data_IF_886620593019
#
_entry.id   IF_886620593019
#
_cell.length_a   1.000
_cell.length_b   1.000
_cell.length_c   1.000
_cell.angle_alpha   90.00
_cell.angle_beta   90.00
_cell.angle_gamma   90.00
#
_symmetry.space_group_name_H-M   'P 1'
#
loop_
_entity.id
_entity.type
_entity.pdbx_description
1 polymer ?
#
# COMPACT_ATOMS: atom_id res chain seq x y z
N UNK A 1 35.48 13.38 7.81
CA UNK A 1 36.79 13.94 7.72
C UNK A 1 37.65 12.43 7.41
N UNK A 2 38.94 12.70 6.36
CA UNK A 2 40.15 11.39 6.46
C UNK A 2 41.70 12.30 6.16
N UNK A 3 42.52 11.52 6.94
CA UNK A 3 43.86 11.46 6.38
C UNK A 3 44.56 11.51 5.16
N UNK A 4 45.19 12.60 4.75
CA UNK A 4 45.65 12.40 3.15
C UNK A 4 47.19 12.80 3.60
N UNK A 5 48.17 12.03 2.84
CA UNK A 5 49.06 12.87 2.61
C UNK A 5 49.67 13.66 1.31
N UNK A 6 49.86 14.10 0.86
CA UNK A 6 49.60 15.37 -0.41
C UNK A 6 51.77 15.57 -0.71
N UNK A 7 51.71 15.90 -1.76
CA UNK A 7 53.36 16.29 -1.75
C UNK A 7 54.18 15.22 -2.73
N UNK A 8 55.44 15.40 -3.03
CA UNK A 8 56.26 14.24 -3.25
C UNK A 8 57.63 14.25 -2.63
N UNK A 9 58.13 13.89 -3.07
CA UNK A 9 59.24 13.61 -1.89
C UNK A 9 59.88 13.88 -0.29
N UNK A 10 60.45 14.82 -0.38
CA UNK A 10 60.68 15.21 0.94
C UNK A 10 60.13 16.44 1.59
N UNK A 11 59.02 16.90 0.37
CA UNK A 11 58.42 17.83 0.51
C UNK A 11 56.43 17.35 0.72
N UNK A 12 56.20 15.73 1.30
CA UNK A 12 55.26 15.46 1.86
C UNK A 12 54.34 15.75 2.81
N UNK A 13 53.40 16.29 3.38
CA UNK A 13 52.54 16.43 4.38
C UNK A 13 51.33 15.73 4.36
N UNK A 14 51.41 16.05 5.45
CA UNK A 14 49.86 15.01 6.35
C UNK A 14 48.84 16.28 6.03
N UNK A 15 47.97 16.01 6.29
CA UNK A 15 46.41 16.83 5.96
C UNK A 15 45.33 16.16 6.62
N UNK A 16 44.19 16.29 6.77
CA UNK A 16 42.51 16.46 7.44
C UNK A 16 41.91 16.56 6.32
N UNK A 17 41.36 16.31 5.64
CA UNK A 17 40.65 16.54 4.14
C UNK A 17 39.24 16.02 4.22
N UNK A 18 38.42 16.87 3.66
CA UNK A 18 36.66 16.35 3.03
C UNK A 18 36.24 16.49 1.74
N UNK A 19 35.38 15.30 1.32
CA UNK A 19 34.98 15.35 0.34
C UNK A 19 33.47 15.89 0.45
N UNK A 20 33.23 17.58 -0.83
CA UNK A 20 32.30 17.75 -0.96
C UNK A 20 31.43 17.27 -2.24
N UNK A 21 30.43 17.04 -2.74
CA UNK A 21 29.97 17.57 -3.75
C UNK A 21 29.20 18.64 -4.25
N UNK A 22 30.31 19.04 -5.75
CA UNK A 22 29.74 20.16 -6.27
C UNK A 22 28.35 20.19 -6.65
N UNK A 23 27.67 20.95 -6.35
CA UNK A 23 26.14 21.00 -6.93
C UNK A 23 25.89 20.85 -8.12
N UNK A 24 24.49 20.49 -8.60
CA UNK A 24 24.87 19.92 -10.38
C UNK A 24 25.30 19.15 -10.95
N UNK A 25 26.67 18.32 -10.02
CA UNK A 25 27.47 17.65 -10.91
C UNK A 25 28.07 16.68 -9.92
N UNK A 26 28.16 15.18 -11.00
CA UNK A 26 28.95 13.95 -10.44
C UNK A 26 30.59 14.32 -9.59
N UNK A 27 30.75 15.30 -9.77
CA UNK A 27 31.95 15.82 -9.27
C UNK A 27 31.99 16.20 -7.91
N UNK A 28 33.64 15.60 -7.10
CA UNK A 28 33.67 15.97 -5.92
C UNK A 28 35.04 16.81 -5.66
N UNK A 29 34.75 17.80 -4.70
CA UNK A 29 36.02 18.30 -4.48
C UNK A 29 36.39 18.40 -3.12
N UNK A 30 37.52 18.07 -3.24
CA UNK A 30 38.43 18.38 -1.73
C UNK A 30 38.89 19.23 -1.09
N UNK A 31 37.91 19.32 -0.01
CA UNK A 31 38.54 20.32 0.89
C UNK A 31 39.70 20.29 1.89
N UNK A 32 40.60 20.82 2.14
CA UNK A 32 41.46 20.38 3.20
C UNK A 32 41.08 21.25 4.23
N UNK A 33 40.97 20.94 5.11
CA UNK A 33 40.57 21.39 6.71
C UNK A 33 41.78 21.95 7.46
N UNK A 34 42.84 21.22 7.52
CA UNK A 34 44.01 21.30 8.55
C UNK A 34 45.13 20.53 8.25
N UNK A 35 45.97 21.03 7.69
CA UNK A 35 47.48 20.18 7.67
C UNK A 35 48.15 20.32 9.05
N UNK A 36 48.76 19.25 9.06
CA UNK A 36 49.43 18.80 10.16
C UNK A 36 50.74 19.00 10.53
N UNK A 37 51.58 18.33 9.45
CA UNK A 37 52.46 18.65 9.45
C UNK A 37 53.61 17.90 8.10
N UNK A 38 55.12 17.84 8.24
CA UNK A 38 55.88 17.28 7.28
C UNK A 38 56.04 15.80 7.78
N UNK A 39 55.52 14.47 6.62
CA UNK A 39 55.18 13.39 7.01
C UNK A 39 56.60 12.42 7.55
N UNK A 40 57.36 12.99 6.92
CA UNK A 40 59.49 11.88 7.45
C UNK A 40 59.41 12.77 8.79
N UNK A 41 58.98 13.94 9.09
CA UNK A 41 59.24 14.11 10.72
C UNK A 41 58.34 13.57 11.30
N UNK A 42 56.76 13.61 11.51
CA UNK A 42 55.66 13.22 12.09
C UNK A 42 56.64 11.48 12.21
N UNK A 43 56.70 10.67 11.05
CA UNK A 43 57.21 9.47 11.42
C UNK A 43 58.42 9.06 12.28
N UNK A 44 59.17 10.41 11.88
CA UNK A 44 60.47 10.08 12.80
C UNK A 44 60.45 10.36 14.81
N UNK A 45 59.54 11.36 14.46
CA UNK A 45 58.78 11.57 16.20
C UNK A 45 58.10 10.18 16.70
N UNK A 46 57.11 9.91 15.74
CA UNK A 46 56.06 8.39 15.87
C UNK A 46 55.88 7.82 15.14
N UNK A 47 56.15 6.68 14.84
CA UNK A 47 55.87 5.86 13.98
C UNK A 47 54.59 5.01 13.91
N UNK A 48 53.54 5.56 14.65
CA UNK A 48 52.20 5.08 15.20
C UNK A 48 51.14 6.68 14.59
N UNK A 49 51.76 7.52 14.05
CA UNK A 49 50.98 8.79 14.26
C UNK A 49 50.34 8.51 13.13
N UNK A 50 50.17 8.46 11.55
CA UNK A 50 49.16 8.07 10.89
C UNK A 50 47.77 7.26 11.50
N UNK A 51 48.07 6.54 11.91
CA UNK A 51 47.19 5.51 12.91
C UNK A 51 45.74 6.20 13.52
N UNK A 52 47.05 7.08 14.81
CA UNK A 52 46.48 7.72 15.88
C UNK A 52 45.56 8.49 14.89
N UNK A 53 46.75 9.72 14.14
CA UNK A 53 45.76 10.73 13.28
C UNK A 53 44.38 10.20 12.22
N UNK A 54 44.24 8.68 12.13
CA UNK A 54 42.91 8.10 11.38
C UNK A 54 41.97 8.28 12.15
N UNK A 55 42.23 7.61 13.88
CA UNK A 55 41.12 7.68 14.58
C UNK A 55 40.79 8.82 15.61
N UNK A 56 41.77 9.52 15.02
CA UNK A 56 41.27 11.39 15.56
C UNK A 56 40.17 11.91 14.65
N UNK A 57 40.67 11.60 13.30
CA UNK A 57 39.69 11.50 12.69
C UNK A 57 38.79 11.39 11.81
N UNK A 58 38.09 10.17 12.29
CA UNK A 58 36.84 9.30 12.92
C UNK A 58 36.22 9.44 13.93
N UNK A 59 36.83 10.20 14.99
CA UNK A 59 36.31 10.87 15.97
C UNK A 59 35.77 12.20 16.22
N UNK A 60 36.48 13.35 15.10
CA UNK A 60 35.64 14.59 14.66
C UNK A 60 34.66 14.03 13.66
N UNK A 61 34.87 12.91 13.20
CA UNK A 61 33.32 12.96 12.06
C UNK A 61 32.54 12.67 12.83
N UNK A 62 32.62 11.52 13.98
CA UNK A 62 31.63 11.77 14.89
C UNK A 62 31.04 12.37 15.52
N UNK A 63 31.46 12.89 15.82
CA UNK A 63 30.98 14.37 16.91
C UNK A 63 30.64 15.68 15.93
N UNK A 64 31.39 15.73 14.72
CA UNK A 64 30.91 16.88 13.72
C UNK A 64 29.39 16.23 13.20
N UNK A 65 29.26 14.45 12.85
CA UNK A 65 28.23 14.31 13.18
C UNK A 65 26.96 14.30 14.10
N UNK A 66 27.71 14.47 15.20
CA UNK A 66 26.25 14.51 16.34
C UNK A 66 25.89 16.23 16.63
N UNK A 67 27.12 17.33 16.03
CA UNK A 67 27.00 19.07 16.02
C UNK A 67 26.16 19.01 15.11
N UNK A 68 26.49 18.23 13.71
CA UNK A 68 25.29 19.12 12.63
C UNK A 68 23.31 18.82 13.03
N UNK A 69 22.89 20.00 13.23
CA UNK A 69 21.35 20.11 13.71
C UNK A 69 21.26 18.90 12.44
N UNK A 70 20.57 17.46 13.26
CA UNK A 70 19.46 16.88 12.20
C UNK A 70 18.49 18.04 11.89
N UNK A 71 18.40 18.10 10.29
CA UNK A 71 17.27 18.57 10.07
C UNK A 71 16.37 17.26 10.03
N UNK A 72 15.18 17.00 10.77
CA UNK A 72 14.20 15.80 10.99
C UNK A 72 13.34 15.85 10.33
N UNK A 73 13.65 15.13 9.15
CA UNK A 73 12.33 14.82 8.14
C UNK A 73 11.26 13.56 8.42
N UNK A 74 10.20 13.99 9.04
CA UNK A 74 9.58 12.63 9.10
C UNK A 74 8.23 12.49 8.22
N UNK A 75 7.68 11.16 7.97
CA UNK A 75 6.36 11.39 7.41
C UNK A 75 5.27 11.03 8.59
N UNK A 76 4.63 11.60 8.51
CA UNK A 76 2.81 12.13 8.97
C UNK A 76 1.39 11.79 8.49
N UNK A 77 1.64 11.18 7.31
CA UNK A 77 0.36 10.98 7.08
C UNK A 77 -0.37 9.96 7.45
N UNK A 78 0.01 9.44 8.03
CA UNK A 78 -1.05 7.93 9.00
C UNK A 78 -1.62 8.88 9.83
N UNK A 79 -1.52 10.86 10.19
CA UNK A 79 -2.16 11.02 10.88
C UNK A 79 -3.84 10.70 10.69
N UNK A 80 -3.92 10.08 8.85
CA UNK A 80 -5.26 10.14 8.80
C UNK A 80 -5.98 8.85 9.42
N UNK A 81 -4.91 7.45 9.15
CA UNK A 81 -5.26 6.78 9.97
C UNK A 81 -5.80 6.76 11.22
N UNK A 82 -4.42 6.96 11.98
CA UNK A 82 -4.82 7.64 13.40
C UNK A 82 -6.08 8.17 13.80
N UNK A 83 -6.93 9.18 13.44
CA UNK A 83 -8.13 9.67 13.17
C UNK A 83 -8.60 8.75 13.09
N UNK A 84 -8.77 7.87 12.10
CA UNK A 84 -9.70 6.75 11.78
C UNK A 84 -10.00 5.91 12.71
N UNK A 85 -8.71 5.36 13.20
CA UNK A 85 -8.39 4.48 14.61
C UNK A 85 -8.94 4.46 15.24
N UNK A 86 -8.73 5.75 15.98
CA UNK A 86 -9.50 6.28 17.14
C UNK A 86 -10.89 6.21 17.29
N UNK A 87 -11.74 6.63 16.07
CA UNK A 87 -13.16 6.76 15.31
C UNK A 87 -13.50 5.11 15.91
N UNK A 88 -12.92 4.49 15.05
CA UNK A 88 -13.58 3.12 15.13
C UNK A 88 -13.31 1.93 16.68
N UNK A 89 -12.84 3.03 17.33
CA UNK A 89 -12.37 2.15 18.93
C UNK A 89 -11.75 1.01 18.90
N UNK A 90 -10.67 0.78 17.80
CA UNK A 90 -9.72 -0.62 17.73
C UNK A 90 -9.27 -0.62 19.20
N UNK A 91 -9.01 0.47 20.04
CA UNK A 91 -7.94 0.14 20.92
C UNK A 91 -8.75 -0.33 22.13
N UNK A 92 -10.49 -0.48 22.43
CA UNK A 92 -10.93 -1.28 23.39
C UNK A 92 -10.99 -2.70 23.17
N UNK A 93 -10.84 -2.81 22.10
CA UNK A 93 -10.91 -4.96 21.46
C UNK A 93 -9.70 -4.92 21.98
N UNK A 94 -8.47 -4.28 21.25
CA UNK A 94 -7.14 -4.61 21.16
C UNK A 94 -6.38 -4.65 22.64
N UNK A 95 -6.98 -3.69 23.35
CA UNK A 95 -6.02 -3.16 24.72
C UNK A 95 -4.99 -2.15 24.01
N UNK A 96 -4.68 -1.13 25.02
CA UNK A 96 -3.75 -0.70 24.62
C UNK A 96 -2.23 -0.89 24.28
N UNK A 97 -1.58 -1.86 24.86
CA UNK A 97 -0.10 -2.27 24.15
C UNK A 97 0.00 -3.09 22.71
N UNK A 98 -1.03 -3.93 22.57
CA UNK A 98 -1.47 -4.53 21.61
C UNK A 98 -1.97 -3.88 20.06
N UNK A 99 -2.50 -2.92 20.72
CA UNK A 99 -3.14 -1.51 19.59
C UNK A 99 -1.78 -0.63 19.02
N UNK A 100 -1.24 -0.09 19.86
CA UNK A 100 0.09 0.47 19.64
C UNK A 100 1.03 -0.52 18.88
N UNK A 101 1.12 -1.57 18.67
CA UNK A 101 2.16 -2.35 17.92
C UNK A 101 1.73 -2.61 16.42
N UNK A 102 0.34 -2.90 16.76
CA UNK A 102 -0.61 -2.77 15.47
C UNK A 102 -0.45 -2.04 14.68
N UNK A 103 -1.01 -0.63 15.41
CA UNK A 103 -0.68 0.56 14.50
C UNK A 103 0.52 1.05 13.82
N UNK A 104 1.60 1.19 14.37
CA UNK A 104 2.67 0.49 13.32
C UNK A 104 2.67 -0.38 12.21
N UNK A 105 2.37 -1.63 12.77
CA UNK A 105 2.06 -2.87 11.41
C UNK A 105 1.36 -2.40 10.51
N UNK A 106 0.22 -2.11 10.53
CA UNK A 106 -0.71 -1.02 9.94
C UNK A 106 -0.51 -0.37 9.32
N UNK A 107 0.57 0.93 9.93
CA UNK A 107 0.78 1.64 8.72
C UNK A 107 2.16 1.63 8.17
N UNK A 108 3.46 1.00 8.66
CA UNK A 108 3.99 -0.05 7.56
C UNK A 108 3.55 -0.18 6.27
N UNK A 109 2.27 -1.50 6.12
CA UNK A 109 2.09 -1.85 4.95
C UNK A 109 0.86 -1.45 4.39
N UNK A 110 0.47 0.59 5.09
CA UNK A 110 -0.54 0.97 3.88
C UNK A 110 0.61 2.13 3.35
N UNK A 111 1.81 2.23 4.30
CA UNK A 111 2.84 3.39 3.97
C UNK A 111 3.69 2.63 3.26
N UNK A 112 4.05 1.81 2.95
CA UNK A 112 5.53 1.32 2.12
C UNK A 112 4.79 0.92 0.67
N UNK A 113 5.11 0.67 -0.17
CA UNK A 113 5.43 -0.39 -1.49
C UNK A 113 5.90 -1.85 -1.52
N UNK A 114 4.64 -2.11 -1.42
CA UNK A 114 4.41 -3.85 -1.05
C UNK A 114 5.34 -5.15 -1.31
N UNK A 115 6.38 -5.26 -0.47
CA UNK A 115 7.01 -6.43 -0.61
C UNK A 115 7.50 -6.87 0.66
N UNK A 116 8.24 -5.93 1.45
CA UNK A 116 9.05 -6.01 2.93
C UNK A 116 8.95 -5.36 4.00
N UNK A 117 8.34 -6.19 4.89
CA UNK A 117 7.69 -5.40 6.17
C UNK A 117 9.09 -5.18 6.91
N UNK A 118 10.39 -5.38 6.15
CA UNK A 118 11.81 -5.29 7.04
C UNK A 118 12.32 -4.13 6.28
N UNK A 119 11.61 -3.29 4.94
CA UNK A 119 12.19 -2.46 4.06
C UNK A 119 12.32 -0.92 5.00
N UNK A 120 13.07 -0.70 6.13
CA UNK A 120 12.52 0.80 6.83
C UNK A 120 13.09 1.43 5.72
N UNK A 121 12.07 2.40 5.41
CA UNK A 121 12.28 3.73 4.48
C UNK A 121 12.91 4.80 4.87
N UNK A 122 13.92 5.00 4.18
CA UNK A 122 14.58 6.06 4.53
C UNK A 122 14.42 7.39 5.33
N UNK A 123 12.99 7.64 5.38
CA UNK A 123 12.23 8.74 5.95
C UNK A 123 11.54 8.24 6.48
N UNK A 124 11.49 7.84 8.33
CA UNK A 124 10.94 7.26 9.27
C UNK A 124 9.55 8.06 9.36
N UNK A 125 8.23 7.00 9.88
CA UNK A 125 7.26 7.73 9.99
C UNK A 125 7.27 8.09 11.61
N UNK A 126 6.54 9.38 11.48
CA UNK A 126 6.94 10.29 13.21
C UNK A 126 6.39 9.34 14.64
N UNK A 127 6.61 9.15 15.45
CA UNK A 127 6.97 8.36 16.56
C UNK A 127 6.55 6.79 16.44
N UNK A 128 6.89 6.62 14.87
CA UNK A 128 6.59 5.13 15.14
C UNK A 128 7.42 4.34 14.65
N UNK A 129 7.76 3.12 15.61
CA UNK A 129 8.77 2.59 15.76
C UNK A 129 9.15 1.28 14.78
N UNK A 130 10.30 0.48 14.36
CA UNK A 130 9.48 -0.54 13.86
C UNK A 130 9.76 -1.83 14.58
N UNK A 131 8.73 -2.41 14.15
CA UNK A 131 8.58 -3.82 15.12
C UNK A 131 8.88 -4.65 14.44
N UNK A 132 9.41 -5.55 15.96
CA UNK A 132 10.48 -6.78 15.94
C UNK A 132 10.06 -7.54 15.28
N UNK A 133 10.75 -8.70 14.97
CA UNK A 133 10.54 -10.11 14.31
C UNK A 133 9.76 -10.57 15.11
N UNK A 134 10.08 -10.78 16.54
CA UNK A 134 9.40 -11.82 17.81
C UNK A 134 7.81 -10.91 18.12
N UNK A 135 7.67 -9.25 17.80
CA UNK A 135 6.80 -9.34 18.08
C UNK A 135 5.87 -9.15 17.29
N UNK A 136 6.14 -9.24 16.08
CA UNK A 136 5.41 -9.41 14.76
C UNK A 136 4.92 -10.76 15.04
N UNK A 137 5.26 -11.92 14.76
CA UNK A 137 4.88 -13.63 15.23
C UNK A 137 3.57 -13.35 16.28
N UNK A 138 4.22 -12.81 17.27
CA UNK A 138 3.05 -12.73 18.66
C UNK A 138 1.93 -12.00 18.35
N UNK A 139 1.96 -10.60 17.81
CA UNK A 139 0.96 -10.06 17.67
C UNK A 139 0.00 -11.40 16.40
N UNK A 140 0.31 -11.64 15.48
CA UNK A 140 -0.30 -12.36 14.81
C UNK A 140 -1.34 -13.74 15.00
N UNK A 141 -0.58 -13.80 16.32
CA UNK A 141 -1.44 -14.90 17.42
C UNK A 141 -2.46 -14.27 17.99
N UNK A 142 -2.38 -13.22 18.50
CA UNK A 142 -3.44 -12.56 18.99
C UNK A 142 -4.23 -11.84 18.13
N UNK A 143 -3.83 -11.66 16.53
CA UNK A 143 -5.11 -11.26 15.68
C UNK A 143 -5.84 -12.38 15.52
N UNK A 144 -5.60 -13.53 15.47
CA UNK A 144 -6.11 -14.83 15.46
C UNK A 144 -6.82 -15.15 16.04
N UNK A 145 -6.62 -14.80 17.68
CA UNK A 145 -8.08 -15.04 18.53
C UNK A 145 -8.94 -13.65 18.79
N UNK A 146 -8.09 -12.69 18.06
CA UNK A 146 -9.69 -11.89 17.84
C UNK A 146 -10.02 -11.10 16.17
N UNK A 147 -10.19 -12.15 15.45
CA UNK A 147 -10.54 -12.42 14.06
C UNK A 147 -12.05 -11.68 14.07
N UNK A 148 -13.08 -12.48 14.63
CA UNK A 148 -14.99 -12.18 14.77
C UNK A 148 -14.53 -10.75 15.52
N UNK A 149 -13.72 -10.48 16.74
CA UNK A 149 -14.30 -9.32 17.07
C UNK A 149 -14.20 -8.00 16.28
N UNK A 150 -12.85 -8.15 15.51
CA UNK A 150 -12.28 -7.45 14.81
C UNK A 150 -13.07 -6.70 13.56
N UNK A 151 -13.55 -7.82 13.08
CA UNK A 151 -14.47 -8.23 11.36
C UNK A 151 -15.96 -7.61 11.55
N UNK A 152 -16.35 -8.34 13.35
CA UNK A 152 -17.48 -7.34 14.03
C UNK A 152 -17.52 -5.47 13.98
N UNK A 153 -16.72 -5.07 14.61
CA UNK A 153 -16.04 -3.90 14.34
C UNK A 153 -16.17 -3.16 13.69
N UNK A 154 -15.21 -3.71 12.74
CA UNK A 154 -15.71 -2.98 11.52
C UNK A 154 -16.84 -2.65 10.85
N UNK A 155 -17.70 -3.81 10.74
CA UNK A 155 -18.87 -3.77 10.17
C UNK A 155 -20.02 -3.00 11.23
N UNK A 156 -19.81 -2.93 12.80
CA UNK A 156 -20.56 -2.11 13.13
C UNK A 156 -19.89 -0.73 12.87
N UNK A 157 -19.03 -0.08 12.36
CA UNK A 157 -18.46 1.12 12.21
C UNK A 157 -19.02 1.22 10.82
N UNK A 158 -18.78 0.44 9.43
CA UNK A 158 -19.23 0.65 8.67
C UNK A 158 -20.94 0.60 7.68
N UNK A 159 -21.79 0.22 8.92
CA UNK A 159 -22.85 -0.38 9.22
C UNK A 159 -23.37 1.71 9.70
N UNK A 160 -23.17 2.67 10.25
CA UNK A 160 -22.93 3.78 10.76
C UNK A 160 -22.43 4.49 9.70
N UNK A 161 -21.56 4.25 8.84
CA UNK A 161 -20.79 5.53 7.63
C UNK A 161 -21.37 5.32 6.23
N UNK A 162 -21.40 4.31 5.97
CA UNK A 162 -21.62 3.72 4.67
C UNK A 162 -23.61 3.44 4.75
N UNK A 163 -23.45 4.28 3.74
CA UNK A 163 -25.03 4.23 2.77
C UNK A 163 -25.14 2.39 1.75
N UNK A 164 -25.25 1.42 2.86
CA UNK A 164 -24.70 0.50 1.60
C UNK A 164 -26.07 0.16 1.18
N UNK A 165 -25.84 -0.03 -0.02
CA UNK A 165 -27.43 -0.47 -1.01
C UNK A 165 -27.32 -1.86 -0.78
N UNK A 166 -28.42 -2.60 -0.10
CA UNK A 166 -29.27 -4.05 -0.45
C UNK A 166 -28.30 -5.16 0.10
N UNK A 167 -29.14 -5.72 0.77
CA UNK A 167 -28.45 -7.36 1.39
C UNK A 167 -27.43 -8.14 0.32
N UNK A 168 -27.05 -7.52 -0.39
CA UNK A 168 -25.92 -8.08 -1.38
C UNK A 168 -24.74 -8.07 -1.03
N UNK A 169 -23.71 -8.69 -1.29
CA UNK A 169 -22.59 -8.78 -1.25
C UNK A 169 -21.59 -9.61 -2.67
N UNK A 170 -20.53 -9.25 -3.03
CA UNK A 170 -19.91 -9.66 -4.24
C UNK A 170 -18.85 -10.73 -3.11
N UNK A 171 -18.23 -11.54 -3.63
CA UNK A 171 -17.30 -12.35 -3.16
C UNK A 171 -16.51 -12.89 -4.39
N UNK A 172 -14.75 -13.06 -3.96
CA UNK A 172 -13.73 -13.40 -5.04
C UNK A 172 -12.69 -14.06 -4.05
N UNK A 173 -12.40 -15.44 -4.66
CA UNK A 173 -11.73 -16.24 -4.10
C UNK A 173 -10.19 -16.32 -4.90
N UNK A 174 -9.29 -16.10 -4.34
CA UNK A 174 -7.97 -15.90 -4.61
C UNK A 174 -7.54 -17.68 -4.15
N UNK A 175 -5.95 -18.61 -4.86
CA UNK A 175 -5.46 -19.44 -4.09
C UNK A 175 -4.33 -18.76 -3.73
N UNK A 176 -3.74 -19.02 -2.09
CA UNK A 176 -2.54 -18.69 -2.01
C UNK A 176 -1.59 -19.68 -1.72
N UNK A 177 -0.43 -19.65 -2.52
CA UNK A 177 0.51 -20.73 -2.16
C UNK A 177 2.18 -20.13 -1.17
N UNK A 178 2.05 -20.79 -0.37
CA UNK A 178 4.18 -20.85 0.24
C UNK A 178 5.23 -21.18 0.04
N UNK A 179 5.94 -20.16 -0.77
CA UNK A 179 7.26 -21.00 -1.32
C UNK A 179 8.00 -20.94 -0.50
N UNK A 180 8.59 -22.42 0.53
CA UNK A 180 9.49 -22.57 1.39
C UNK A 180 10.83 -22.29 1.59
N UNK A 181 11.18 -22.22 -0.17
CA UNK A 181 12.67 -21.71 -0.27
C UNK A 181 13.33 -20.21 -0.38
N UNK A 182 11.99 -20.05 -1.05
CA UNK A 182 11.95 -18.02 -1.11
C UNK A 182 11.97 -17.27 0.18
N UNK A 183 10.65 -18.25 1.10
CA UNK A 183 9.65 -17.94 2.64
C UNK A 183 8.67 -16.69 1.95
N UNK A 184 8.09 -16.70 0.57
CA UNK A 184 7.24 -16.07 -0.13
C UNK A 184 5.88 -16.45 -0.18
N UNK A 185 5.18 -15.62 1.06
CA UNK A 185 3.80 -16.45 0.62
C UNK A 185 2.82 -15.51 -1.01
N UNK A 186 2.34 -15.20 -1.87
CA UNK A 186 2.23 -15.20 -3.23
C UNK A 186 0.33 -15.64 -3.36
N UNK A 187 -0.72 -14.50 -3.71
CA UNK A 187 -1.67 -15.14 -4.12
C UNK A 187 -1.81 -15.44 -5.61
N UNK A 188 -2.70 -16.58 -6.03
CA UNK A 188 -2.62 -16.35 -7.70
C UNK A 188 -4.21 -16.22 -8.10
N UNK A 189 -4.50 -15.61 -8.94
CA UNK A 189 -6.15 -16.50 -9.66
C UNK A 189 -5.96 -17.31 -10.01
N UNK A 190 -6.95 -18.22 -9.49
CA UNK A 190 -6.59 -19.66 -9.30
C UNK A 190 -6.09 -20.60 -10.51
N UNK A 191 -6.11 -22.19 -10.39
CA UNK A 191 -5.11 -23.07 -10.75
C UNK A 191 -4.80 -23.16 -12.28
N UNK A 192 -3.20 -22.91 -12.60
CA UNK A 192 -2.66 -23.57 -13.59
C UNK A 192 -1.12 -23.68 -13.30
N UNK A 193 -0.87 -24.90 -12.01
CA UNK A 193 0.89 -25.57 -11.71
C UNK A 193 1.03 -26.47 -11.76
N UNK A 194 2.24 -26.59 -12.16
CA UNK A 194 2.80 -27.95 -12.36
C UNK A 194 3.13 -28.76 -10.56
N UNK A 195 3.27 -29.65 -10.19
CA UNK A 195 3.07 -30.59 -9.20
C UNK A 195 4.90 -30.51 -8.50
N UNK A 196 5.10 -29.45 -7.65
CA UNK A 196 6.22 -29.57 -6.58
C UNK A 196 5.65 -29.74 -5.04
N UNK A 197 6.34 -30.37 -4.28
CA UNK A 197 5.82 -30.19 -3.32
C UNK A 197 6.05 -29.45 -2.42
N UNK A 198 4.29 -28.77 -2.19
CA UNK A 198 4.31 -27.40 -1.23
C UNK A 198 3.68 -27.70 0.23
N UNK A 199 3.92 -27.14 0.88
CA UNK A 199 3.77 -27.46 2.34
C UNK A 199 2.20 -26.07 3.10
N UNK A 200 2.20 -25.57 2.74
CA UNK A 200 0.93 -24.46 2.46
C UNK A 200 0.01 -24.29 1.91
N UNK A 201 -0.63 -24.74 1.39
CA UNK A 201 -1.88 -24.15 0.14
C UNK A 201 -3.70 -23.87 0.39
N UNK A 202 -3.84 -22.89 0.05
CA UNK A 202 -4.84 -22.61 0.67
C UNK A 202 -5.71 -21.55 -0.18
N UNK A 203 -7.20 -21.36 0.04
CA UNK A 203 -7.52 -20.50 -0.97
C UNK A 203 -8.23 -19.30 0.43
N UNK A 204 -8.51 -18.29 -0.16
CA UNK A 204 -8.93 -16.84 0.69
C UNK A 204 -10.39 -16.60 0.09
N UNK A 205 -11.66 -16.52 0.60
CA UNK A 205 -12.46 -16.14 -0.50
C UNK A 205 -12.77 -14.39 0.67
N UNK A 206 -13.01 -13.58 -0.33
CA UNK A 206 -13.37 -12.11 0.33
C UNK A 206 -14.49 -12.11 0.14
N UNK A 207 -15.25 -11.05 0.87
CA UNK A 207 -16.90 -10.60 1.12
C UNK A 207 -16.79 -9.52 1.32
N UNK A 208 -17.13 -8.46 0.31
CA UNK A 208 -17.92 -7.26 0.14
C UNK A 208 -18.52 -6.52 -0.55
N UNK A 209 -18.86 -5.43 -0.31
CA UNK A 209 -20.28 -4.79 -0.53
C UNK A 209 -20.07 -4.23 -2.18
N UNK A 210 -20.64 -3.22 -2.50
CA UNK A 210 -20.84 -3.03 -3.76
C UNK A 210 -19.54 -1.52 -4.20
N UNK A 211 -19.21 -1.10 -3.07
CA UNK A 211 -18.18 0.13 -2.69
C UNK A 211 -16.89 -0.44 -2.76
N UNK A 212 -16.62 -1.93 -2.61
CA UNK A 212 -15.53 -2.74 -2.41
C UNK A 212 -15.29 -2.75 -0.56
N UNK A 213 -16.26 -2.42 -0.14
CA UNK A 213 -15.90 -1.99 1.76
C UNK A 213 -16.00 -4.29 2.52
N UNK A 214 -14.75 -4.44 2.63
CA UNK A 214 -14.72 -5.62 3.33
C UNK A 214 -16.21 -5.57 4.35
N UNK A 215 -17.00 -6.71 4.53
CA UNK A 215 -17.57 -7.92 4.94
C UNK A 215 -16.60 -8.57 5.95
N UNK A 216 -16.79 -9.44 5.58
CA UNK A 216 -15.81 -10.63 5.97
C UNK A 216 -14.53 -11.39 5.06
N UNK A 217 -13.94 -12.64 5.36
CA UNK A 217 -13.24 -13.17 4.92
C UNK A 217 -13.35 -15.11 5.17
N UNK A 218 -13.11 -15.76 4.64
CA UNK A 218 -12.41 -16.78 4.49
C UNK A 218 -12.13 -17.72 3.78
N UNK A 219 -10.76 -18.52 5.00
CA UNK A 219 -9.85 -19.17 4.86
C UNK A 219 -9.93 -20.29 4.93
N UNK A 220 -9.81 -21.37 3.60
CA UNK A 220 -9.69 -22.62 3.10
C UNK A 220 -8.73 -23.28 3.35
N UNK A 221 -8.38 -24.24 4.08
CA UNK A 221 -6.83 -25.06 3.81
C UNK A 221 -7.23 -26.31 3.63
N UNK A 222 -6.70 -26.24 1.73
CA UNK A 222 -7.12 -27.86 1.17
C UNK A 222 -8.49 -28.39 0.57
N UNK A 223 -9.32 -27.89 1.11
CA UNK A 223 -10.62 -27.60 -0.14
C UNK A 223 -11.57 -26.83 0.05
N UNK A 224 -11.89 -27.07 -1.46
CA UNK A 224 -12.41 -25.42 -2.16
C UNK A 224 -13.83 -25.45 -1.46
N UNK A 225 -14.44 -23.93 -1.37
CA UNK A 225 -15.34 -23.21 -0.28
C UNK A 225 -16.55 -23.84 -1.08
N UNK A 226 -17.48 -25.14 -0.40
CA UNK A 226 -18.48 -26.00 -0.80
C UNK A 226 -19.32 -24.89 -0.84
N UNK A 227 -20.75 -25.17 -1.51
CA UNK A 227 -22.17 -24.48 -1.72
C UNK A 227 -23.03 -24.37 -0.04
N UNK A 228 -23.07 -25.13 0.37
CA UNK A 228 -23.11 -25.67 1.72
C UNK A 228 -22.86 -24.62 2.40
N UNK A 229 -21.40 -24.10 2.49
CA UNK A 229 -20.89 -23.20 3.26
C UNK A 229 -20.66 -21.60 2.58
N UNK A 230 -21.29 -21.91 1.46
CA UNK A 230 -21.46 -20.42 0.95
C UNK A 230 -23.06 -20.09 1.72
N UNK A 231 -23.99 -20.92 1.66
CA UNK A 231 -25.35 -21.08 2.11
C UNK A 231 -24.72 -20.56 3.88
N UNK A 232 -24.43 -21.39 4.55
CA UNK A 232 -23.96 -21.02 5.77
C UNK A 232 -23.54 -19.31 5.88
N UNK A 233 -22.42 -19.07 5.46
CA UNK A 233 -22.17 -17.53 5.43
C UNK A 233 -23.25 -16.50 4.84
N UNK A 234 -23.70 -16.77 3.59
CA UNK A 234 -24.83 -15.75 3.27
C UNK A 234 -25.95 -15.70 4.56
N UNK A 235 -26.22 -16.75 5.30
CA UNK A 235 -27.18 -16.48 6.65
C UNK A 235 -26.63 -15.74 8.03
N UNK A 236 -25.23 -16.18 8.11
CA UNK A 236 -24.88 -15.38 9.46
C UNK A 236 -25.02 -13.96 8.80
N UNK A 237 -24.13 -13.87 7.86
CA UNK A 237 -24.19 -12.29 6.90
C UNK A 237 -25.50 -11.69 6.85
N UNK A 238 -26.73 -12.48 6.91
CA UNK A 238 -28.05 -11.80 6.97
C UNK A 238 -28.28 -10.96 5.49
N UNK A 239 -27.29 -11.99 4.44
CA UNK A 239 -27.25 -11.08 2.96
C UNK A 239 -28.36 -12.07 2.18
N UNK A 240 -29.12 -11.33 1.67
CA UNK A 240 -30.80 -11.77 0.64
C UNK A 240 -29.43 -12.37 -0.78
N UNK A 241 -28.83 -11.77 -1.41
CA UNK A 241 -27.53 -12.31 -2.18
C UNK A 241 -26.34 -12.25 -2.45
N UNK A 242 -25.41 -13.35 -2.76
CA UNK A 242 -24.32 -13.15 -3.16
C UNK A 242 -24.10 -13.33 -4.38
N UNK A 243 -23.04 -12.89 -5.05
CA UNK A 243 -22.43 -12.32 -6.70
C UNK A 243 -21.23 -13.04 -6.64
N UNK A 244 -21.02 -13.87 -7.39
CA UNK A 244 -19.12 -14.38 -7.42
C UNK A 244 -18.55 -13.08 -8.50
N UNK A 245 -17.77 -13.04 -8.27
CA UNK A 245 -16.27 -12.12 -9.00
C UNK A 245 -15.56 -12.91 -9.34
N UNK A 246 -15.02 -13.46 -10.51
CA UNK A 246 -13.98 -14.38 -11.10
C UNK A 246 -13.51 -13.80 -12.02
N UNK A 247 -12.06 -13.34 -11.85
CA UNK A 247 -11.04 -12.98 -12.62
C UNK A 247 -10.32 -13.69 -14.16
N UNK A 248 -10.96 -14.85 -13.97
CA UNK A 248 -10.86 -16.05 -14.94
C UNK A 248 -12.19 -16.30 -15.43
N UNK A 249 -11.59 -16.97 -17.09
CA UNK A 249 -13.10 -17.43 -17.52
C UNK A 249 -12.90 -18.86 -16.44
N UNK A 250 -14.44 -19.19 -16.05
CA UNK A 250 -14.54 -20.68 -15.86
C UNK A 250 -16.07 -20.75 -16.57
N UNK A 251 -16.21 -21.94 -16.62
CA UNK A 251 -17.60 -23.04 -16.91
C UNK A 251 -18.43 -22.34 -16.03
N UNK A 252 -18.89 -21.64 -16.04
CA UNK A 252 -19.90 -20.90 -14.91
C UNK A 252 -20.63 -21.65 -14.94
N UNK A 253 -21.12 -22.30 -14.03
CA UNK A 253 -21.98 -23.36 -13.47
C UNK A 253 -23.11 -22.65 -12.70
N UNK A 254 -22.81 -21.33 -12.26
CA UNK A 254 -23.42 -21.25 -10.93
C UNK A 254 -24.39 -19.77 -11.16
N UNK A 255 -25.91 -19.33 -10.79
CA UNK A 255 -26.28 -18.35 -11.18
C UNK A 255 -25.43 -17.14 -9.87
N UNK A 256 -25.94 -15.92 -10.58
CA UNK A 256 -24.93 -14.38 -9.90
C UNK A 256 -23.69 -14.75 -9.80
N UNK A 257 -23.70 -14.20 -10.96
CA UNK A 257 -21.94 -13.54 -11.20
C UNK A 257 -21.74 -12.39 -11.73
N UNK A 258 -20.06 -12.35 -11.99
CA UNK A 258 -19.19 -11.39 -13.03
C UNK A 258 -18.15 -11.92 -13.19
N UNK A 259 -17.91 -12.47 -14.14
CA UNK A 259 -16.92 -12.95 -15.09
C UNK A 259 -15.78 -12.15 -15.79
N UNK A 260 -14.60 -12.43 -15.57
CA UNK A 260 -13.85 -11.89 -17.15
C UNK A 260 -13.99 -13.04 -18.09
N UNK A 261 -13.99 -12.37 -19.18
CA UNK A 261 -14.54 -13.08 -20.72
C UNK A 261 -13.11 -12.44 -21.70
N UNK A 262 -12.64 -13.43 -22.18
CA UNK A 262 -11.45 -13.38 -23.35
C UNK A 262 -12.32 -12.85 -24.85
N UNK A 263 -12.04 -11.79 -25.50
CA UNK A 263 -12.67 -11.01 -26.55
C UNK A 263 -12.35 -12.62 -27.64
N UNK A 264 -11.35 -13.22 -27.86
CA UNK A 264 -11.08 -14.30 -28.69
C UNK A 264 -12.53 -15.42 -28.29
N UNK A 265 -12.28 -15.59 -27.25
CA UNK A 265 -13.37 -16.73 -26.72
C UNK A 265 -15.28 -16.41 -26.70
N UNK A 266 -15.45 -14.84 -27.24
CA UNK A 266 -17.18 -14.83 -27.41
C UNK A 266 -17.18 -15.16 -28.93
N UNK A 267 -19.08 -15.28 -29.33
CA UNK A 267 -19.11 -16.18 -30.40
C UNK A 267 -19.29 -15.15 -31.33
N UNK A 268 -18.66 -15.06 -32.47
CA UNK A 268 -18.51 -14.23 -33.69
C UNK A 268 -19.40 -13.09 -33.86
N UNK A 269 -20.93 -13.29 -33.32
CA UNK A 269 -21.30 -12.01 -33.87
C UNK A 269 -21.59 -11.10 -32.73
N UNK A 270 -21.40 -11.41 -31.74
CA UNK A 270 -20.94 -10.33 -30.59
C UNK A 270 -19.50 -9.65 -30.90
N UNK A 271 -18.57 -10.73 -31.43
CA UNK A 271 -17.40 -9.97 -31.56
C UNK A 271 -17.50 -8.93 -32.78
N UNK A 272 -18.09 -9.31 -33.21
CA UNK A 272 -18.52 -8.38 -34.92
C UNK A 272 -19.32 -6.84 -34.06
N UNK A 273 -20.17 -7.34 -33.27
CA UNK A 273 -21.51 -6.15 -32.70
C UNK A 273 -20.48 -5.04 -31.49
N UNK A 274 -18.65 -5.67 -31.24
CA UNK A 274 -18.15 -5.25 -29.84
C UNK A 274 -17.44 -4.09 -31.38
N UNK A 275 -17.36 -4.59 -32.05
CA UNK A 275 -16.38 -4.22 -33.34
C UNK A 275 -17.14 -2.72 -34.22
N UNK A 276 -18.68 -3.03 -33.82
CA UNK A 276 -18.89 -1.94 -34.42
C UNK A 276 -19.01 -0.13 -33.76
N UNK A 277 -18.82 0.73 -34.37
CA UNK A 277 -19.14 2.09 -33.46
C UNK A 277 -20.02 2.84 -32.89
N UNK A 278 -21.29 1.64 -32.78
CA UNK A 278 -22.50 2.41 -32.47
C UNK A 278 -22.52 1.79 -30.95
N UNK A 279 -23.31 2.52 -30.23
CA UNK A 279 -23.96 2.55 -28.86
C UNK A 279 -22.58 2.59 -27.93
N UNK A 280 -21.92 2.95 -28.21
CA UNK A 280 -20.25 3.48 -27.30
C UNK A 280 -20.77 4.00 -26.69
N UNK A 281 -21.02 4.42 -24.92
CA UNK A 281 -20.50 5.88 -24.40
C UNK A 281 -18.98 5.77 -24.04
N UNK A 282 -18.97 7.26 -24.76
CA UNK A 282 -17.44 7.91 -24.49
C UNK A 282 -17.24 7.71 -22.79
N UNK A 283 -16.87 7.51 -22.01
CA UNK A 283 -16.19 7.88 -20.73
C UNK A 283 -14.94 8.75 -20.78
N UNK A 284 -14.21 8.97 -21.82
CA UNK A 284 -12.86 10.04 -21.61
C UNK A 284 -12.48 10.29 -22.71
N UNK A 285 -12.62 11.58 -23.17
CA UNK A 285 -11.46 12.18 -24.21
C UNK A 285 -10.39 13.28 -23.75
N UNK A 286 -9.24 13.03 -24.76
CA UNK A 286 -8.00 13.42 -24.97
C UNK A 286 -8.34 15.09 -25.26
N UNK A 287 -7.95 16.01 -24.18
CA UNK A 287 -8.32 17.49 -24.00
C UNK A 287 -7.97 18.34 -25.18
N UNK A 288 -6.74 17.56 -26.34
CA UNK A 288 -6.18 18.28 -27.04
C UNK A 288 -6.45 18.56 -28.51
N UNK A 289 -6.84 16.67 -28.44
CA UNK A 289 -7.02 16.23 -29.87
C UNK A 289 -8.34 15.98 -30.09
N UNK A 290 -9.20 16.07 -28.52
CA UNK A 290 -10.31 15.10 -29.09
C UNK A 290 -10.48 13.23 -29.29
N UNK A 291 -9.40 12.89 -28.91
CA UNK A 291 -9.11 11.35 -29.56
C UNK A 291 -10.11 10.47 -28.25
N UNK A 292 -10.55 9.37 -28.64
CA UNK A 292 -11.25 8.54 -27.58
C UNK A 292 -10.19 8.29 -26.61
N UNK A 293 -10.39 8.02 -25.49
CA UNK A 293 -9.22 7.56 -24.40
C UNK A 293 -10.01 6.52 -23.68
N UNK A 294 -11.13 6.41 -23.11
CA UNK A 294 -11.93 5.30 -22.81
C UNK A 294 -13.47 5.72 -23.15
N UNK A 295 -13.62 4.15 -23.52
CA UNK A 295 -15.67 3.85 -23.88
C UNK A 295 -16.11 3.02 -23.20
N UNK A 296 -17.43 2.33 -22.85
CA UNK A 296 -17.59 1.33 -22.80
C UNK A 296 -19.45 1.30 -23.43
N UNK A 297 -19.94 0.13 -23.55
CA UNK A 297 -21.28 -0.47 -24.01
C UNK A 297 -21.68 -1.57 -23.02
N UNK A 298 -22.56 -1.72 -23.23
CA UNK A 298 -23.80 -3.39 -22.63
C UNK A 298 -23.96 -3.95 -23.96
N UNK A 299 -23.43 -4.77 -23.92
CA UNK A 299 -24.28 -5.76 -25.39
C UNK A 299 -24.98 -6.75 -23.85
N UNK A 300 -26.78 -7.28 -24.31
CA UNK A 300 -27.33 -8.41 -24.32
C UNK A 300 -26.86 -9.60 -24.80
N UNK A 301 -26.30 -10.51 -24.29
CA UNK A 301 -26.23 -11.77 -25.47
C UNK A 301 -27.35 -12.80 -25.28
N UNK A 302 -28.23 -13.48 -24.66
CA UNK A 302 -29.45 -13.63 -24.41
C UNK A 302 -30.45 -13.06 -23.03
N UNK A 303 -31.51 -13.55 -22.48
CA UNK A 303 -32.46 -13.00 -21.62
C UNK A 303 -31.99 -12.75 -20.57
N UNK A 304 -30.62 -13.66 -20.13
CA UNK A 304 -30.43 -13.65 -18.86
C UNK A 304 -29.45 -13.14 -18.62
N UNK A 305 -27.88 -12.88 -19.67
CA UNK A 305 -26.90 -12.81 -19.92
C UNK A 305 -26.25 -11.34 -20.41
N UNK A 306 -25.47 -10.54 -19.85
CA UNK A 306 -25.07 -9.09 -20.43
C UNK A 306 -23.77 -9.20 -20.22
N UNK A 307 -23.00 -8.40 -21.39
CA UNK A 307 -21.39 -8.70 -21.78
C UNK A 307 -21.31 -6.89 -21.34
N UNK A 308 -20.68 -6.93 -20.47
CA UNK A 308 -19.86 -5.39 -20.30
C UNK A 308 -19.18 -5.31 -20.91
N UNK A 309 -18.66 -4.34 -22.00
CA UNK A 309 -17.32 -4.19 -22.85
C UNK A 309 -16.74 -3.02 -22.82
N UNK A 310 -15.68 -2.57 -22.24
CA UNK A 310 -14.97 -1.65 -21.90
C UNK A 310 -13.45 -1.78 -22.81
N UNK A 311 -13.40 -0.45 -23.05
CA UNK A 311 -12.38 -0.17 -24.01
C UNK A 311 -11.21 0.70 -23.51
N UNK A 312 -9.86 0.41 -23.56
CA UNK A 312 -9.00 2.31 -23.29
C UNK A 312 -7.81 1.59 -23.80
N UNK A 313 -7.72 3.41 -24.74
CA UNK A 313 -6.35 3.49 -25.30
C UNK A 313 -4.79 3.18 -24.83
N UNK A 314 -4.59 3.60 -23.07
CA UNK A 314 -3.60 2.97 -22.40
C UNK A 314 -3.50 1.71 -22.63
N UNK A 315 -4.50 0.66 -22.04
CA UNK A 315 -4.57 -0.90 -22.12
C UNK A 315 -4.09 -1.33 -23.82
N UNK A 316 -5.00 -1.08 -24.54
CA UNK A 316 -4.83 -0.92 -25.71
C UNK A 316 -2.94 -1.33 -26.26
N UNK A 317 -2.56 0.32 -26.00
CA UNK A 317 -1.00 0.32 -25.90
C UNK A 317 -0.19 -0.65 -25.42
N UNK A 318 -0.48 -1.28 -24.04
CA UNK A 318 -0.13 -2.24 -23.08
C UNK A 318 0.02 -3.19 -23.82
N UNK A 319 -1.30 -3.76 -24.35
CA UNK A 319 -1.59 -4.71 -25.06
C UNK A 319 -0.70 -5.50 -26.13
N UNK A 320 -0.60 -4.16 -27.07
CA UNK A 320 0.91 -3.59 -28.34
C UNK A 320 2.06 -4.12 -27.34
N UNK A 321 2.48 -4.04 -26.29
CA UNK A 321 3.67 -3.94 -25.98
C UNK A 321 3.75 -5.36 -25.67
N UNK A 322 2.96 -5.76 -25.07
CA UNK A 322 2.61 -7.48 -24.37
C UNK A 322 2.68 -8.21 -25.13
N UNK A 323 2.80 -7.91 -26.44
CA UNK A 323 1.83 -8.89 -27.75
C UNK A 323 0.92 -9.73 -27.22
N UNK A 324 0.39 -9.52 -26.76
CA UNK A 324 -1.33 -9.84 -26.37
C UNK A 324 -2.43 -9.32 -27.62
N UNK A 325 -3.18 -10.00 -27.90
CA UNK A 325 -4.46 -9.75 -28.73
C UNK A 325 -5.57 -9.24 -28.56
N UNK A 326 -5.38 -8.74 -26.95
CA UNK A 326 -7.03 -8.27 -26.55
C UNK A 326 -7.48 -6.91 -27.05
N UNK A 327 -6.51 -5.89 -27.57
CA UNK A 327 -6.43 -4.40 -28.25
C UNK A 327 -7.35 -3.81 -27.24
N UNK A 328 -7.08 -3.64 -26.08
CA UNK A 328 -7.61 -2.66 -25.09
C UNK A 328 -9.05 -3.16 -24.76
N UNK A 329 -9.78 -4.31 -24.85
CA UNK A 329 -11.00 -4.57 -24.28
C UNK A 329 -10.76 -5.58 -23.25
N UNK A 330 -11.73 -4.79 -22.53
CA UNK A 330 -11.96 -6.00 -21.26
C UNK A 330 -13.35 -6.25 -21.73
N UNK A 331 -14.02 -7.44 -21.29
CA UNK A 331 -15.19 -8.02 -21.26
C UNK A 331 -15.51 -8.79 -20.20
N UNK A 332 -16.45 -8.59 -19.29
CA UNK A 332 -16.92 -8.89 -18.61
C UNK A 332 -18.21 -9.75 -18.61
N UNK A 333 -18.88 -10.73 -18.08
CA UNK A 333 -20.13 -11.29 -18.67
C UNK A 333 -20.70 -11.38 -16.85
N UNK A 334 -21.84 -11.43 -17.01
CA UNK A 334 -22.81 -11.42 -15.81
C UNK A 334 -24.08 -11.71 -16.29
N UNK A 335 -25.07 -12.44 -15.01
CA UNK A 335 -26.09 -12.78 -15.08
C UNK A 335 -27.52 -11.81 -14.52
N UNK A 336 -26.61 -10.43 -13.91
CA UNK A 336 -27.28 -9.66 -13.00
C UNK A 336 -27.91 -8.46 -13.53
N UNK A 337 -28.78 -8.95 -13.76
CA UNK A 337 -29.23 -7.71 -14.27
C UNK A 337 -29.73 -6.11 -13.92
N UNK A 338 -29.59 -5.90 -12.63
CA UNK A 338 -29.76 -4.74 -12.28
C UNK A 338 -28.73 -3.75 -12.13
N UNK A 339 -27.52 -4.52 -12.37
CA UNK A 339 -25.92 -3.94 -12.66
C UNK A 339 -25.82 -3.06 -13.49
N UNK A 340 -25.91 -1.61 -13.69
CA UNK A 340 -25.37 -0.69 -13.94
C UNK A 340 -23.90 -0.99 -14.62
N UNK A 341 -23.67 -0.11 -16.35
CA UNK A 341 -22.57 -0.83 -16.63
C UNK A 341 -20.86 -0.26 -15.59
N UNK A 342 -20.92 0.75 -15.00
CA UNK A 342 -20.37 1.26 -14.45
C UNK A 342 -20.13 0.47 -13.09
N UNK A 343 -21.27 -0.04 -12.26
CA UNK A 343 -20.88 -0.64 -11.28
C UNK A 343 -20.39 -2.14 -11.25
N UNK A 344 -20.45 -2.60 -12.63
CA UNK A 344 -19.79 -3.98 -12.85
C UNK A 344 -18.49 -3.89 -12.86
N UNK A 345 -18.24 -2.39 -13.27
CA UNK A 345 -16.77 -2.01 -13.98
C UNK A 345 -15.63 -1.92 -12.51
N UNK A 346 -16.63 -1.10 -11.34
CA UNK A 346 -16.02 -0.59 -10.03
C UNK A 346 -16.07 -1.91 -9.32
N UNK A 347 -17.33 -2.76 -9.44
CA UNK A 347 -16.75 -4.37 -8.49
C UNK A 347 -15.82 -5.48 -8.82
N UNK A 348 -15.48 -5.31 -10.31
CA UNK A 348 -14.52 -5.83 -10.85
C UNK A 348 -13.23 -5.59 -10.33
N UNK A 349 -12.91 -3.87 -10.38
CA UNK A 349 -11.32 -3.38 -10.20
C UNK A 349 -11.60 -3.14 -8.35
N UNK A 350 -12.49 -3.68 -7.58
CA UNK A 350 -12.73 -4.00 -6.14
C UNK A 350 -11.56 -5.42 -6.27
N UNK A 351 -11.73 -5.80 -6.94
CA UNK A 351 -10.71 -7.42 -7.10
C UNK A 351 -9.20 -7.22 -7.03
N UNK A 352 -8.65 -6.23 -8.04
CA UNK A 352 -7.64 -5.62 -8.54
C UNK A 352 -7.00 -5.36 -7.15
N UNK A 353 -5.36 -5.74 -6.55
CA UNK A 353 -4.70 -5.27 -5.85
C UNK A 353 -5.08 -5.96 -4.05
N UNK A 354 -6.00 -6.93 -3.68
CA UNK A 354 -6.32 -7.56 -3.22
C UNK A 354 -4.52 -8.59 -3.24
N UNK A 355 -4.66 -8.84 -3.44
CA UNK A 355 -3.11 -10.01 -3.89
C UNK A 355 -2.01 -8.98 -3.22
N UNK A 356 -2.21 -8.26 -4.00
CA UNK A 356 -0.24 -7.24 -3.58
C UNK A 356 -0.53 -6.81 -2.20
N UNK A 357 -1.52 -6.47 -1.72
CA UNK A 357 -1.70 -6.14 -0.12
C UNK A 357 -1.14 -7.56 0.95
N UNK A 358 -1.79 -8.30 0.48
CA UNK A 358 -1.36 -9.80 1.09
C UNK A 358 -0.27 -11.12 1.04
N UNK A 359 0.37 -10.19 0.15
CA UNK A 359 1.81 -10.68 -0.21
C UNK A 359 2.71 -10.38 0.94
N UNK A 360 3.59 -11.22 1.44
CA UNK A 360 4.58 -10.81 2.48
C UNK A 360 5.70 -12.12 1.89
N UNK A 361 6.77 -11.55 2.08
CA UNK A 361 8.14 -12.31 2.05
C UNK A 361 9.00 -12.46 3.54
N UNK A 362 10.21 -13.31 3.42
CA UNK A 362 11.06 -13.83 4.36
C UNK A 362 9.88 -14.23 5.56
N UNK A 363 9.16 -15.00 5.50
CA UNK A 363 8.09 -15.51 6.73
C UNK A 363 8.31 -17.38 6.62
N UNK A 364 7.75 -17.84 8.01
CA UNK A 364 7.43 -19.14 7.98
C UNK A 364 6.35 -19.26 9.20
N UNK A 365 5.05 -19.24 8.24
CA UNK A 365 3.90 -19.32 9.22
C UNK A 365 3.44 -21.03 9.64
N UNK A 366 3.37 -20.65 10.86
CA UNK A 366 2.11 -21.62 10.73
C UNK A 366 0.68 -21.27 10.78
N UNK A 367 -0.29 -22.06 10.61
CA UNK A 367 -1.35 -21.92 9.73
C UNK A 367 -2.18 -20.92 11.21
N UNK A 368 -2.02 -20.91 12.27
CA UNK A 368 -2.45 -19.75 13.26
C UNK A 368 -1.70 -18.22 13.26
N UNK A 369 -0.55 -18.27 12.42
CA UNK A 369 0.12 -17.22 12.05
C UNK A 369 -0.14 -17.04 10.39
N UNK A 370 -1.06 -17.38 10.14
CA UNK A 370 -1.65 -16.99 8.65
C UNK A 370 -2.90 -16.36 8.90
N UNK A 371 -3.72 -16.97 9.67
CA UNK A 371 -5.16 -16.56 9.98
C UNK A 371 -4.95 -15.23 10.92
N UNK A 372 -3.71 -15.06 11.27
CA UNK A 372 -3.12 -13.68 12.06
C UNK A 372 -2.91 -12.56 11.26
N UNK A 373 -2.41 -13.10 10.12
CA UNK A 373 -2.19 -12.46 9.12
C UNK A 373 -3.12 -11.94 7.83
N UNK A 374 -3.75 -13.06 8.02
CA UNK A 374 -5.01 -12.60 7.18
C UNK A 374 -6.24 -11.25 7.87
N UNK A 375 -6.37 -11.42 9.14
CA UNK A 375 -6.52 -10.66 9.92
C UNK A 375 -6.61 -9.10 9.97
N UNK A 376 -4.60 -9.10 9.74
CA UNK A 376 -3.80 -7.66 9.37
C UNK A 376 -4.39 -7.23 8.48
N UNK A 377 -4.33 -8.05 7.23
CA UNK A 377 -4.37 -7.92 5.67
C UNK A 377 -6.06 -6.88 5.69
N UNK A 378 -7.12 -7.81 6.41
CA UNK A 378 -8.37 -7.56 6.58
C UNK A 378 -8.27 -5.83 6.90
N UNK A 379 -7.69 -5.84 8.20
CA UNK A 379 -7.79 -4.54 8.86
C UNK A 379 -7.06 -3.27 8.10
N UNK A 380 -6.25 -3.86 7.19
CA UNK A 380 -5.44 -2.84 6.11
C UNK A 380 -6.40 -2.14 4.86
N UNK A 381 -7.04 -3.77 4.63
CA UNK A 381 -8.41 -3.40 3.36
C UNK A 381 -9.39 -2.08 3.65
N UNK A 382 -9.75 -2.67 4.84
CA UNK A 382 -11.03 -1.86 5.51
C UNK A 382 -10.63 -0.14 5.64
N UNK A 383 -9.58 0.08 6.27
CA UNK A 383 -8.68 1.00 6.10
C UNK A 383 -8.75 1.96 4.71
N UNK A 384 -8.16 1.36 3.58
CA UNK A 384 -7.57 1.47 2.52
C UNK A 384 -8.94 2.17 1.40
N UNK A 385 -9.87 0.87 1.89
CA UNK A 385 -11.20 0.89 0.63
C UNK A 385 -11.88 2.03 1.84
N UNK A 386 -12.03 2.31 2.99
CA UNK A 386 -12.71 3.60 3.50
C UNK A 386 -11.89 4.44 2.77
N UNK A 387 -10.69 4.88 3.11
CA UNK A 387 -10.49 6.00 2.59
C UNK A 387 -10.74 5.75 0.98
N UNK A 388 -10.63 5.10 -0.34
CA UNK A 388 -11.38 5.35 -1.36
C UNK A 388 -12.56 5.81 -1.69
N UNK A 389 -13.36 5.11 -0.52
CA UNK A 389 -14.69 5.33 -0.26
C UNK A 389 -15.19 7.12 -0.09
N UNK A 390 -14.27 7.73 0.65
CA UNK A 390 -14.37 9.05 1.14
C UNK A 390 -14.04 9.50 -0.04
N UNK A 391 -12.28 9.38 -0.40
CA UNK A 391 -11.82 9.89 -1.82
C UNK A 391 -12.78 10.07 -3.29
N UNK A 392 -13.83 9.04 -3.23
CA UNK A 392 -14.86 8.79 -3.86
C UNK A 392 -15.91 9.79 -4.11
N UNK A 393 -15.63 10.71 -2.97
CA UNK A 393 -17.29 11.52 -2.36
C UNK A 393 -18.42 10.24 -2.32
N UNK A 394 -17.83 9.42 -1.35
CA UNK A 394 -19.18 7.98 -0.73
C UNK A 394 -19.23 7.69 -1.92
N UNK A 395 -18.25 7.34 -2.46
CA UNK A 395 -18.50 5.87 -3.46
C UNK A 395 -19.31 6.64 -5.05
N UNK A 396 -19.76 8.31 -5.11
CA UNK A 396 -20.18 8.14 -7.02
C UNK A 396 -19.11 8.13 -7.89
N UNK A 397 -17.68 7.92 -6.90
CA UNK A 397 -16.68 7.29 -7.94
C UNK A 397 -16.00 6.37 -7.68
N UNK A 398 -15.19 5.75 -8.73
CA UNK A 398 -14.04 4.88 -8.60
C UNK A 398 -12.96 5.51 -8.11
N UNK A 399 -11.73 5.45 -7.14
CA UNK A 399 -10.61 5.83 -6.80
C UNK A 399 -9.65 4.66 -6.65
N UNK A 400 -8.29 4.79 -7.84
CA UNK A 400 -7.53 4.02 -7.78
C UNK A 400 -6.85 4.31 -5.81
N UNK A 401 -6.30 2.63 -5.84
CA UNK A 401 -5.92 2.78 -4.38
C UNK A 401 -5.01 3.28 -4.33
N UNK A 402 -4.01 3.57 -5.17
CA UNK A 402 -2.36 4.17 -4.48
C UNK A 402 -2.91 5.58 -4.19
N UNK A 403 -3.71 5.98 -4.88
CA UNK A 403 -3.82 8.08 -4.20
C UNK A 403 -4.21 7.78 -2.81
N UNK A 404 -4.97 6.55 -2.15
CA UNK A 404 -5.42 6.43 -0.54
C UNK A 404 -3.72 6.15 0.15
N UNK A 405 -2.88 5.43 -0.78
CA UNK A 405 -1.74 4.53 -0.19
C UNK A 405 -1.07 5.73 -0.28
N UNK A 406 -0.87 6.82 -1.39
CA UNK A 406 0.26 8.62 -1.31
C UNK A 406 -0.13 9.15 -0.46
N UNK A 407 -1.58 9.03 0.03
CA UNK A 407 -2.42 10.17 1.35
C UNK A 407 -1.61 10.08 2.29
N UNK A 408 -1.28 8.63 2.45
CA UNK A 408 -0.62 8.09 3.76
C UNK A 408 0.90 8.25 3.80
N UNK A 409 1.52 7.89 2.68
CA UNK A 409 2.84 7.59 2.42
C UNK A 409 3.52 9.14 2.18
N UNK A 410 3.14 9.75 1.49
CA UNK A 410 3.82 11.25 0.89
C UNK A 410 3.67 12.35 1.84
N UNK A 411 2.89 12.50 2.97
CA UNK A 411 2.84 13.76 3.60
C UNK A 411 4.24 13.71 4.58
N UNK A 412 5.15 14.77 4.44
CA UNK A 412 6.31 14.70 5.35
C UNK A 412 6.29 16.03 5.86
N UNK A 413 6.87 15.89 7.07
CA UNK A 413 6.91 17.11 8.00
C UNK A 413 8.63 17.66 8.37
N UNK A 414 9.38 18.27 7.85
CA UNK A 414 10.49 19.23 8.00
C UNK A 414 10.35 20.39 9.35
N UNK A 415 11.34 19.72 10.26
CA UNK A 415 11.72 20.62 11.45
C UNK A 415 12.76 21.22 11.03
N UNK A 416 12.63 22.92 11.54
CA UNK A 416 13.62 23.87 11.18
C UNK A 416 13.47 24.68 13.17
N UNK A 417 14.99 24.95 13.67
CA UNK A 417 15.00 25.02 14.90
C UNK A 417 15.29 26.79 14.52
N UNK A 418 14.89 27.13 15.27
CA UNK A 418 15.43 29.33 15.05
C UNK A 418 15.36 29.50 16.53
N UNK A 419 16.67 29.95 16.67
CA UNK A 419 16.92 30.32 18.10
C UNK A 419 16.82 29.08 19.25
N UNK A 420 15.50 29.26 20.10
CA UNK A 420 15.00 28.77 20.93
C UNK A 420 13.74 28.06 20.60
N UNK A 421 13.20 28.30 19.16
CA UNK A 421 11.75 28.11 18.75
C UNK A 421 12.17 26.97 17.60
N UNK A 422 11.04 25.67 17.71
CA UNK A 422 10.62 24.92 16.81
C UNK A 422 9.76 25.50 15.57
N UNK A 423 9.98 24.86 14.73
CA UNK A 423 9.15 25.61 13.34
C UNK A 423 8.98 24.25 12.51
N UNK A 424 7.60 23.64 12.36
CA UNK A 424 7.35 22.66 11.46
C UNK A 424 6.45 23.36 10.19
N UNK A 425 7.39 22.38 9.17
CA UNK A 425 7.29 22.58 7.55
C UNK A 425 6.55 21.71 7.00
N UNK A 426 5.08 21.56 7.07
CA UNK A 426 4.98 20.35 6.13
C UNK A 426 4.76 20.67 4.47
N UNK A 427 5.31 19.33 4.03
CA UNK A 427 5.72 19.41 2.65
C UNK A 427 4.84 18.01 2.09
N UNK A 428 4.86 17.85 0.54
CA UNK A 428 4.36 16.89 0.34
C UNK A 428 2.83 16.36 0.24
N UNK A 429 2.26 17.05 0.61
CA UNK A 429 0.67 17.64 0.88
C UNK A 429 0.18 17.00 -0.23
N UNK A 430 -0.41 15.57 -0.94
CA UNK A 430 -1.42 15.60 -1.68
C UNK A 430 -2.56 15.90 -1.86
N UNK A 431 -2.95 15.68 -2.73
CA UNK A 431 -4.61 16.35 -3.18
C UNK A 431 -5.83 15.35 -1.71
N UNK A 432 -5.18 14.16 -2.38
CA UNK A 432 -6.11 12.65 -1.43
C UNK A 432 -5.81 13.08 -0.09
N UNK A 433 -4.64 13.36 0.13
CA UNK A 433 -4.33 13.82 1.82
C UNK A 433 -5.25 14.94 1.96
N UNK A 434 -4.75 16.08 1.99
CA UNK A 434 -5.84 17.45 1.91
C UNK A 434 -7.56 17.31 1.91
N UNK A 435 -7.63 16.29 1.17
CA UNK A 435 -9.77 15.50 0.86
C UNK A 435 -9.82 15.22 1.68
N UNK A 436 -8.74 14.04 2.33
CA UNK A 436 -8.99 13.21 3.50
C UNK A 436 -8.87 13.67 5.14
N UNK A 437 -8.30 15.00 4.92
CA UNK A 437 -7.67 15.63 6.40
C UNK A 437 -9.07 16.04 6.15
N UNK A 438 -9.93 17.05 5.66
CA UNK A 438 -10.37 17.98 5.74
C UNK A 438 -11.92 16.88 6.21
N UNK A 439 -11.90 15.83 5.41
CA UNK A 439 -13.33 14.62 5.52
C UNK A 439 -13.32 14.75 7.04
N UNK A 440 -11.96 14.23 7.55
CA UNK A 440 -11.53 13.34 8.99
C UNK A 440 -11.51 14.52 9.92
N UNK A 441 -11.68 15.42 9.79
CA UNK A 441 -11.65 16.16 10.72
C UNK A 441 -10.41 17.01 11.10
N UNK A 442 -9.28 16.84 10.62
CA UNK A 442 -7.98 17.31 10.32
C UNK A 442 -7.72 19.26 10.64
N UNK A 443 -6.99 19.57 11.20
CA UNK A 443 -6.81 21.34 10.75
C UNK A 443 -5.89 21.29 10.12
N UNK A 444 -5.77 22.70 9.33
CA UNK A 444 -4.90 22.93 8.64
C UNK A 444 -3.86 23.07 8.93
N UNK A 445 -2.62 22.47 7.39
CA UNK A 445 -1.16 22.69 7.35
C UNK A 445 -0.65 23.77 6.39
N UNK A 446 0.16 24.46 7.24
CA UNK A 446 1.09 25.56 7.07
C UNK A 446 2.33 25.41 6.98
N UNK A 447 3.42 25.96 6.38
CA UNK A 447 4.72 26.27 6.48
C UNK A 447 4.54 27.21 7.92
N UNK A 448 6.06 26.84 8.76
CA UNK A 448 6.37 27.73 9.91
C UNK A 448 5.81 27.65 10.91
N UNK A 449 4.59 26.29 10.84
CA UNK A 449 3.64 26.20 11.98
C UNK A 449 4.48 25.88 13.25
N UNK A 450 3.96 25.65 14.65
CA UNK A 450 3.82 25.89 15.96
C UNK A 450 3.99 24.38 16.04
N UNK A 451 4.78 23.73 17.21
CA UNK A 451 4.38 22.61 17.57
C UNK A 451 2.89 22.24 18.13
N UNK A 452 2.63 23.46 19.37
CA UNK A 452 1.11 22.57 19.60
C UNK A 452 -0.22 22.75 18.28
N UNK A 453 0.56 23.63 17.46
CA UNK A 453 -0.54 23.62 16.38
C UNK A 453 -0.62 22.70 15.30
N UNK A 454 0.89 22.13 15.30
CA UNK A 454 0.60 20.46 14.33
C UNK A 454 -0.49 19.47 15.24
N UNK A 455 0.33 19.64 16.39
CA UNK A 455 -0.45 18.03 17.32
C UNK A 455 -1.83 18.49 17.47
N UNK A 456 -2.16 19.83 17.81
CA UNK A 456 -3.92 20.02 17.02
C UNK A 456 -4.24 19.73 16.13
N UNK A 457 -3.60 19.96 14.87
CA UNK A 457 -4.59 19.79 13.68
C UNK A 457 -4.02 18.61 13.09
N UNK A 458 -2.87 17.44 13.55
CA UNK A 458 -2.66 16.26 13.16
C UNK A 458 -3.17 15.19 14.22
N UNK A 459 -3.05 15.44 15.55
CA UNK A 459 -3.34 14.61 16.23
C UNK A 459 -1.87 13.97 16.91
N UNK A 460 -1.12 13.96 16.62
CA UNK A 460 0.31 13.06 16.35
C UNK A 460 1.30 14.65 17.36
N UNK A 461 1.42 13.73 18.31
CA UNK A 461 2.46 14.54 18.77
C UNK A 461 3.92 14.38 18.62
N UNK A 462 4.58 15.85 19.36
CA UNK A 462 6.25 15.85 18.72
C UNK A 462 7.12 14.90 19.88
N UNK A 463 6.58 13.69 20.10
CA UNK A 463 7.58 13.35 21.26
C UNK A 463 9.48 13.68 21.10
N UNK A 464 10.16 14.16 22.42
CA UNK A 464 11.10 14.63 22.04
C UNK A 464 11.91 13.60 21.57
N UNK A 465 12.51 13.71 20.37
CA UNK A 465 13.35 13.02 19.41
C UNK A 465 14.32 13.85 18.92
N UNK A 466 14.84 15.10 19.81
CA UNK A 466 15.84 15.83 19.53
C UNK A 466 16.16 16.23 20.78
N UNK A 467 15.72 16.01 21.88
CA UNK A 467 17.04 16.05 22.81
C UNK A 467 18.18 15.65 22.81
#
# INVERSE_FOLDING_TARGET
MYVAVTGKGKSRVVQFCEQHRIAKTNKKKTVVIKTIGNYEKLLEENPNIIFELKEEAKRLTAEKKKNISKNTLFRFGHSLVYSLWDEIGLSKILGKTLSKTLFSLVIYRLGSSYSTFLENRKTPFLNLESVSNSDFYEILLELEKKEKDLIECFNKFFEKKIKREKKIAYYYTSSYRYNSYWKVLYGLAFSDFPEVEENLNFDMTLFFDSYGIPISYHLSMKETLSEKKLKEIKKSLKLSKLILVSTQENKIKNQNFISSILFEHLDFEIQKEILKDTKWKVIERDIDTDEILEKDKIINIDSNLKLYVYWARKRAFKDYMEKNNRNGYICLITDEELLESQEISDIFQHTWSIEDKFKITDVDFSEKHLHGHFTLCYICLCIIRYFQYLLGSNGKAFVPMIYANKAISNPMIFMEKKGNELFLNPIHLTNSYLKLSKILGLGEFSQGMSVEKFEKNSGLKINNILL
#
